data_IF_990852571510
#
_entry.id   IF_990852571510
#
_cell.length_a   1.000
_cell.length_b   1.000
_cell.length_c   1.000
_cell.angle_alpha   90.00
_cell.angle_beta   90.00
_cell.angle_gamma   90.00
#
_symmetry.space_group_name_H-M   'P 1'
#
loop_
_entity.id
_entity.type
_entity.pdbx_description
1 polymer ?
#
# COMPACT_ATOMS: atom_id res chain seq x y z
N UNK A 1 -7.86 -9.57 46.92
CA UNK A 1 -8.75 -8.74 46.41
C UNK A 1 -9.27 -8.45 45.27
N UNK A 2 -8.26 -7.51 44.82
CA UNK A 2 -8.51 -7.12 43.09
C UNK A 2 -7.81 -8.61 42.33
N UNK A 3 -6.84 -9.44 42.79
CA UNK A 3 -7.19 -10.34 42.20
C UNK A 3 -7.98 -11.51 42.17
N UNK A 4 -8.96 -11.92 42.85
CA UNK A 4 -10.24 -12.54 42.78
C UNK A 4 -11.55 -12.05 41.75
N UNK A 5 -10.95 -10.49 41.70
CA UNK A 5 -12.40 -9.37 41.37
C UNK A 5 -11.55 -9.73 39.84
N UNK A 6 -10.20 -9.60 39.50
CA UNK A 6 -9.90 -9.79 37.94
C UNK A 6 -10.18 -11.19 37.40
N UNK A 7 -9.42 -12.28 38.38
CA UNK A 7 -9.99 -13.56 38.01
C UNK A 7 -11.60 -13.65 37.95
N UNK A 8 -12.82 -13.68 38.52
CA UNK A 8 -13.86 -13.54 38.08
C UNK A 8 -14.60 -12.77 37.46
N UNK A 9 -13.85 -11.32 36.94
CA UNK A 9 -13.97 -10.68 35.48
C UNK A 9 -13.08 -11.42 34.26
N UNK A 10 -12.10 -11.91 34.53
CA UNK A 10 -11.43 -12.59 33.30
C UNK A 10 -11.90 -14.44 32.93
N UNK A 11 -12.26 -14.80 33.63
CA UNK A 11 -13.29 -16.20 33.53
C UNK A 11 -14.02 -16.26 32.20
N UNK A 12 -13.06 -16.56 31.54
CA UNK A 12 -13.80 -16.24 30.08
C UNK A 12 -15.01 -17.26 29.57
N UNK A 13 -15.15 -18.31 30.81
CA UNK A 13 -16.06 -19.67 30.50
C UNK A 13 -17.47 -19.17 30.90
N UNK A 14 -17.96 -17.36 31.20
CA UNK A 14 -18.96 -17.57 31.89
C UNK A 14 -19.86 -16.35 30.49
N UNK A 15 -19.23 -16.37 29.09
CA UNK A 15 -19.77 -15.46 28.34
C UNK A 15 -19.98 -15.73 26.74
N UNK A 16 -20.88 -17.31 26.49
CA UNK A 16 -20.88 -17.41 25.16
C UNK A 16 -21.38 -17.36 24.79
N UNK A 17 -22.55 -16.11 25.03
CA UNK A 17 -24.00 -15.61 24.64
C UNK A 17 -24.10 -14.48 23.96
N UNK A 18 -23.44 -13.55 24.02
CA UNK A 18 -23.18 -12.21 23.18
C UNK A 18 -21.72 -12.21 22.61
N UNK A 19 -21.59 -12.18 21.37
CA UNK A 19 -20.38 -12.12 20.96
C UNK A 19 -19.56 -10.94 20.13
N UNK A 20 -20.44 -10.04 20.31
CA UNK A 20 -20.33 -8.48 20.41
C UNK A 20 -19.67 -7.74 21.96
N UNK A 21 -20.26 -8.41 22.97
CA UNK A 21 -19.67 -8.24 24.52
C UNK A 21 -18.60 -8.73 24.59
N UNK A 22 -18.20 -9.79 24.36
CA UNK A 22 -16.96 -10.54 24.37
C UNK A 22 -15.98 -9.59 23.37
N UNK A 23 -16.15 -9.27 22.16
CA UNK A 23 -14.94 -8.67 21.78
C UNK A 23 -14.83 -7.21 21.98
N UNK A 24 -15.61 -6.28 22.65
CA UNK A 24 -15.37 -5.27 23.70
C UNK A 24 -14.85 -5.57 24.73
N UNK A 25 -14.93 -6.61 25.53
CA UNK A 25 -14.10 -7.27 26.50
C UNK A 25 -13.39 -7.39 26.42
N UNK A 26 -12.74 -8.03 25.37
CA UNK A 26 -11.32 -8.87 25.45
C UNK A 26 -10.71 -8.05 24.64
N UNK A 27 -11.13 -6.53 24.04
CA UNK A 27 -10.25 -5.14 23.99
C UNK A 27 -10.46 -4.38 25.07
N UNK A 28 -11.09 -4.32 26.36
CA UNK A 28 -10.77 -3.70 26.82
C UNK A 28 -9.65 -4.12 28.29
N UNK A 29 -9.69 -5.72 28.57
CA UNK A 29 -8.56 -6.07 29.54
C UNK A 29 -7.15 -6.16 28.49
N UNK A 30 -7.68 -6.34 27.03
CA UNK A 30 -6.11 -6.10 26.51
C UNK A 30 -5.60 -4.48 26.46
N UNK A 31 -6.25 -3.88 26.46
CA UNK A 31 -5.74 -2.09 27.06
C UNK A 31 -5.48 -2.07 28.23
N UNK A 32 -6.07 -3.12 29.39
CA UNK A 32 -5.59 -3.14 30.82
C UNK A 32 -4.13 -3.26 30.91
N UNK A 33 -4.33 -4.48 30.14
CA UNK A 33 -2.80 -5.18 30.21
C UNK A 33 -1.35 -4.03 30.22
N UNK A 34 -1.49 -2.97 29.06
CA UNK A 34 -0.27 -1.98 29.44
C UNK A 34 -0.26 -1.48 30.68
N UNK A 35 -1.15 -1.48 31.58
CA UNK A 35 -0.77 -1.66 33.08
C UNK A 35 -0.44 -2.48 34.15
N UNK A 36 0.92 -1.60 34.35
CA UNK A 36 2.05 -3.13 34.97
C UNK A 36 0.81 -3.80 35.95
N UNK A 37 0.22 -3.56 36.75
CA UNK A 37 -0.44 -4.11 37.99
C UNK A 37 -1.61 -5.11 37.30
N UNK A 38 -1.63 -4.85 36.47
CA UNK A 38 -2.92 -5.99 35.25
C UNK A 38 -2.34 -6.85 34.37
N UNK A 39 -0.82 -6.53 33.99
CA UNK A 39 -0.08 -7.04 32.65
C UNK A 39 -0.41 -8.64 32.88
N UNK A 40 0.51 -9.33 34.25
CA UNK A 40 0.21 -10.62 34.06
C UNK A 40 -0.60 -11.41 34.49
N UNK A 41 -1.70 -11.25 35.08
CA UNK A 41 -3.10 -11.66 35.36
C UNK A 41 -3.85 -12.15 33.84
N UNK A 42 -3.59 -10.89 33.15
CA UNK A 42 -4.64 -10.53 31.85
C UNK A 42 -3.61 -11.19 30.96
N UNK A 43 -2.34 -10.96 30.94
CA UNK A 43 -1.51 -11.99 29.94
C UNK A 43 -1.73 -13.40 29.84
N UNK A 44 -1.45 -14.12 31.08
CA UNK A 44 -1.42 -15.14 31.19
C UNK A 44 -2.65 -15.84 31.08
N UNK A 45 -3.89 -15.05 31.44
CA UNK A 45 -4.92 -15.70 31.36
C UNK A 45 -5.70 -15.75 29.40
N UNK A 46 -5.30 -14.62 28.71
CA UNK A 46 -5.15 -14.37 27.14
C UNK A 46 -4.39 -15.70 26.78
N UNK A 47 -2.94 -15.96 27.20
CA UNK A 47 -2.43 -16.76 26.51
C UNK A 47 -2.53 -18.18 27.18
N UNK A 48 -3.48 -18.42 28.00
CA UNK A 48 -3.99 -19.82 28.21
C UNK A 48 -5.00 -20.09 27.32
N UNK A 49 -6.11 -18.96 27.34
CA UNK A 49 -6.69 -19.49 25.86
C UNK A 49 -6.39 -19.81 24.91
N UNK A 50 -5.21 -18.93 24.35
CA UNK A 50 -4.25 -19.45 22.93
C UNK A 50 -3.80 -20.55 22.73
N UNK A 51 -3.56 -20.62 23.91
CA UNK A 51 -2.33 -22.32 24.39
C UNK A 51 -3.38 -23.62 24.24
N UNK A 52 -4.91 -23.56 24.85
CA UNK A 52 -5.60 -24.51 24.67
C UNK A 52 -6.67 -24.38 23.54
N UNK A 53 -6.36 -23.62 22.67
CA UNK A 53 -6.75 -23.10 21.37
C UNK A 53 -8.53 -23.60 21.94
N UNK A 54 -8.80 -22.36 22.67
CA UNK A 54 -10.39 -22.08 22.83
C UNK A 54 -11.17 -21.31 21.83
N UNK A 55 -12.24 -21.87 21.49
CA UNK A 55 -12.88 -21.34 20.68
C UNK A 55 -13.08 -20.02 20.14
N UNK A 56 -12.80 -19.13 21.29
CA UNK A 56 -12.57 -17.56 21.55
C UNK A 56 -11.09 -17.39 20.93
N UNK A 57 -9.83 -18.55 21.11
CA UNK A 57 -8.66 -17.66 20.70
C UNK A 57 -8.46 -16.69 19.44
N UNK A 58 -9.28 -16.82 18.47
CA UNK A 58 -8.79 -16.24 17.13
C UNK A 58 -9.51 -14.67 17.64
N UNK A 59 -10.13 -14.52 18.94
CA UNK A 59 -10.87 -13.14 19.11
C UNK A 59 -9.57 -12.61 20.03
N UNK A 60 -8.69 -13.23 20.94
CA UNK A 60 -7.78 -13.61 22.09
C UNK A 60 -6.63 -12.55 20.91
N UNK A 61 -6.48 -13.45 20.16
CA UNK A 61 -5.34 -12.52 19.36
C UNK A 61 -5.37 -11.30 18.77
N UNK A 62 -6.56 -11.33 17.96
CA UNK A 62 -7.28 -9.83 17.40
C UNK A 62 -6.60 -9.08 18.69
N UNK A 63 -7.74 -8.79 19.61
CA UNK A 63 -7.60 -7.61 20.87
C UNK A 63 -6.11 -7.55 21.00
N UNK A 64 -5.37 -8.92 21.36
CA UNK A 64 -3.97 -8.42 21.86
C UNK A 64 -3.18 -7.77 20.34
N UNK A 65 -3.58 -8.36 19.39
CA UNK A 65 -3.42 -7.23 18.00
C UNK A 65 -3.30 -6.17 18.11
N UNK A 66 -4.47 -5.98 18.18
CA UNK A 66 -5.31 -4.51 18.29
C UNK A 66 -4.42 -3.18 19.31
N UNK A 67 -4.48 -4.11 20.11
CA UNK A 67 -4.16 -3.06 21.59
C UNK A 67 -2.49 -2.63 21.82
N UNK A 68 -1.55 -4.03 21.12
CA UNK A 68 -0.36 -4.00 21.03
C UNK A 68 0.41 -3.40 20.13
N UNK A 69 -0.35 -3.31 19.17
CA UNK A 69 -0.10 -2.45 17.94
C UNK A 69 -0.06 -1.20 18.05
N UNK A 70 -1.24 -0.50 19.19
CA UNK A 70 -1.10 1.01 19.53
C UNK A 70 -0.13 0.79 20.11
N UNK A 71 0.95 2.02 19.77
CA UNK A 71 2.09 2.33 20.62
C UNK A 71 2.22 3.50 21.81
N UNK A 72 0.80 4.31 21.66
CA UNK A 72 0.27 5.47 22.64
C UNK A 72 0.12 4.46 24.03
N UNK A 73 -0.40 2.84 24.19
CA UNK A 73 -0.82 2.23 25.24
C UNK A 73 0.44 1.15 24.95
N UNK A 74 0.81 0.55 24.25
CA UNK A 74 2.47 -0.24 24.46
C UNK A 74 3.53 0.44 23.88
N UNK A 75 4.77 0.58 24.62
CA UNK A 75 5.31 0.91 24.31
C UNK A 75 6.43 -0.52 24.24
N UNK A 76 7.35 -0.16 23.16
CA UNK A 76 8.53 -1.49 22.34
C UNK A 76 8.76 -1.88 23.87
N UNK A 77 9.31 -1.36 25.15
CA UNK A 77 10.04 -1.76 26.03
C UNK A 77 8.90 -2.33 27.03
N UNK A 78 7.64 -2.49 26.79
CA UNK A 78 6.43 -3.13 27.83
C UNK A 78 6.10 -4.30 26.86
N UNK A 79 6.17 -4.47 25.58
CA UNK A 79 6.03 -5.16 24.43
C UNK A 79 6.75 -6.32 24.94
N UNK A 80 8.06 -6.31 24.95
CA UNK A 80 9.49 -6.55 24.96
C UNK A 80 9.48 -7.17 26.23
N UNK A 81 9.29 -6.87 27.20
CA UNK A 81 8.97 -7.33 28.87
C UNK A 81 7.75 -8.74 28.72
N UNK A 82 6.57 -7.89 28.25
CA UNK A 82 5.92 -8.66 28.28
C UNK A 82 6.22 -10.57 27.39
N UNK A 83 6.78 -10.70 25.93
CA UNK A 83 7.49 -11.43 25.69
C UNK A 83 8.70 -12.16 26.57
N UNK A 84 9.31 -11.88 27.28
CA UNK A 84 9.90 -12.30 28.02
C UNK A 84 9.52 -12.96 29.21
N UNK A 85 8.65 -12.71 30.27
CA UNK A 85 7.89 -12.81 30.88
C UNK A 85 6.44 -14.13 30.75
N UNK A 86 5.97 -13.58 30.05
CA UNK A 86 4.84 -14.37 29.36
C UNK A 86 5.24 -15.61 28.19
N UNK A 87 6.10 -15.26 27.39
CA UNK A 87 6.40 -16.12 25.85
C UNK A 87 5.13 -15.77 25.22
N UNK A 88 5.07 -14.55 24.64
CA UNK A 88 3.70 -14.01 23.57
C UNK A 88 3.97 -14.95 22.22
N UNK A 89 5.56 -15.19 21.69
CA UNK A 89 5.51 -15.19 20.84
C UNK A 89 4.99 -16.80 20.22
N UNK A 90 5.70 -17.62 21.14
CA UNK A 90 5.51 -19.32 21.32
C UNK A 90 4.54 -19.62 21.17
N UNK A 91 3.30 -19.19 22.39
CA UNK A 91 2.15 -19.23 22.28
C UNK A 91 1.16 -18.49 21.13
N UNK A 92 1.11 -17.62 20.39
CA UNK A 92 0.42 -17.80 19.07
C UNK A 92 1.05 -18.34 17.65
N UNK A 93 2.60 -18.75 17.42
CA UNK A 93 2.65 -19.39 17.10
C UNK A 93 2.56 -20.95 16.93
N UNK A 94 2.12 -21.38 17.95
CA UNK A 94 1.46 -22.61 18.66
C UNK A 94 0.12 -22.74 17.63
N UNK A 95 -0.36 -21.95 18.25
CA UNK A 95 -1.90 -21.74 17.15
C UNK A 95 -1.62 -20.74 15.98
N UNK A 96 -1.30 -20.51 15.33
CA UNK A 96 -1.19 -20.09 14.33
C UNK A 96 -0.66 -21.49 13.54
N UNK A 97 0.13 -22.39 13.74
CA UNK A 97 0.78 -23.75 13.29
C UNK A 97 -0.11 -24.60 13.22
N UNK A 98 -1.51 -24.58 14.08
CA UNK A 98 -2.63 -25.59 14.56
C UNK A 98 -3.70 -25.11 13.47
N UNK A 99 -3.99 -23.85 13.61
CA UNK A 99 -4.83 -23.54 13.22
C UNK A 99 -4.77 -22.61 11.31
N UNK A 100 -3.48 -22.84 10.97
CA UNK A 100 -3.26 -22.19 9.33
C UNK A 100 -4.04 -22.59 8.90
N UNK A 101 -4.87 -23.72 8.50
CA UNK A 101 -5.93 -24.64 7.65
C UNK A 101 -7.34 -24.26 7.81
N UNK A 102 -7.56 -23.88 8.84
CA UNK A 102 -9.30 -23.79 9.71
C UNK A 102 -9.70 -22.28 9.71
N UNK A 103 -8.15 -21.27 10.33
CA UNK A 103 -8.79 -20.01 10.71
C UNK A 103 -9.34 -19.50 9.47
N UNK A 104 -9.60 -18.19 9.22
CA UNK A 104 -9.92 -17.17 8.55
C UNK A 104 -8.29 -16.32 8.57
N UNK A 105 -8.02 -15.96 6.89
CA UNK A 105 -7.10 -15.22 6.18
C UNK A 105 -6.74 -13.74 7.62
N UNK A 106 -7.89 -13.49 7.40
CA UNK A 106 -8.21 -12.40 8.74
C UNK A 106 -7.42 -12.63 9.89
N UNK A 107 -8.18 -13.28 10.56
CA UNK A 107 -7.42 -14.34 12.05
C UNK A 107 -6.22 -14.31 11.48
N UNK A 108 -5.53 -14.95 10.83
CA UNK A 108 -4.13 -15.11 10.42
C UNK A 108 -3.19 -14.33 10.42
N UNK A 109 -3.70 -12.94 9.76
CA UNK A 109 -3.49 -11.87 9.42
C UNK A 109 -2.83 -11.28 10.90
N UNK A 110 -3.79 -11.06 11.62
CA UNK A 110 -3.80 -10.38 12.81
C UNK A 110 -2.74 -11.58 13.92
N UNK A 111 -2.77 -12.47 14.17
CA UNK A 111 -1.70 -13.68 14.39
C UNK A 111 -0.05 -13.33 14.03
N UNK A 112 0.16 -13.28 12.55
CA UNK A 112 1.24 -12.70 12.07
C UNK A 112 1.61 -11.15 12.75
N UNK A 113 0.72 -10.81 12.27
CA UNK A 113 1.08 -9.33 12.68
C UNK A 113 1.51 -8.83 14.30
N UNK A 114 0.62 -9.66 15.33
CA UNK A 114 1.11 -9.70 16.69
C UNK A 114 2.69 -10.27 16.60
N UNK A 115 2.92 -11.29 16.19
CA UNK A 115 3.97 -12.21 16.00
C UNK A 115 5.44 -11.07 15.60
N UNK A 116 5.05 -10.58 14.64
CA UNK A 116 6.13 -9.53 13.84
C UNK A 116 6.06 -7.93 14.70
N UNK A 117 5.20 -8.16 15.45
CA UNK A 117 5.49 -6.06 16.03
C UNK A 117 5.84 -6.73 17.43
N UNK A 118 5.94 -7.77 18.10
CA UNK A 118 6.08 -8.57 19.06
C UNK A 118 7.65 -8.36 18.66
N UNK A 119 8.15 -9.41 17.41
CA UNK A 119 9.69 -9.27 17.72
C UNK A 119 10.37 -8.30 16.97
N UNK A 120 9.97 -7.37 16.55
CA UNK A 120 9.90 -5.77 16.23
C UNK A 120 10.00 -4.93 17.52
N UNK A 121 9.91 -5.13 18.73
CA UNK A 121 10.30 -5.07 19.89
C UNK A 121 10.97 -5.04 20.32
N UNK A 122 11.96 -6.54 20.09
CA UNK A 122 13.28 -7.16 20.60
C UNK A 122 14.11 -6.86 20.48
N UNK A 123 15.54 -6.49 21.43
CA UNK A 123 16.95 -6.93 21.16
C UNK A 123 17.42 -7.78 20.37
N UNK A 124 18.05 -7.04 19.49
CA UNK A 124 18.71 -8.66 18.31
C UNK A 124 19.02 -9.86 18.74
N UNK A 125 19.89 -9.63 20.17
CA UNK A 125 19.89 -11.13 20.73
C UNK A 125 18.96 -12.31 20.92
N UNK A 126 17.59 -11.38 21.32
CA UNK A 126 16.49 -12.12 21.74
C UNK A 126 15.93 -12.73 20.49
N UNK A 127 16.13 -11.64 19.36
CA UNK A 127 15.30 -11.60 17.81
C UNK A 127 16.25 -13.12 17.26
N UNK A 128 17.40 -13.22 17.52
CA UNK A 128 18.06 -14.34 17.15
C UNK A 128 17.68 -15.95 17.93
N UNK A 129 17.71 -15.49 19.02
CA UNK A 129 17.11 -16.45 19.87
C UNK A 129 15.84 -17.50 19.86
N UNK A 130 15.07 -16.61 19.35
CA UNK A 130 13.84 -16.93 18.42
C UNK A 130 13.56 -17.31 17.51
N UNK A 131 14.43 -16.84 16.56
CA UNK A 131 14.60 -17.68 15.28
C UNK A 131 15.29 -18.91 15.86
N UNK A 132 16.45 -19.13 16.08
CA UNK A 132 16.86 -20.39 16.29
C UNK A 132 16.10 -21.77 16.69
N UNK A 133 15.40 -21.06 17.45
CA UNK A 133 13.85 -22.04 18.04
C UNK A 133 13.10 -22.22 17.14
N UNK A 134 12.52 -21.58 16.37
CA UNK A 134 11.21 -21.83 15.25
C UNK A 134 11.62 -22.21 14.41
N UNK A 135 12.67 -21.72 13.19
CA UNK A 135 12.91 -21.21 11.86
C UNK A 135 13.06 -23.45 11.45
N UNK A 136 13.75 -23.77 11.70
CA UNK A 136 13.90 -25.00 11.06
C UNK A 136 12.46 -26.09 11.26
N UNK A 137 11.51 -26.38 12.70
CA UNK A 137 10.27 -26.79 12.18
C UNK A 137 9.23 -26.02 11.56
N UNK A 138 9.50 -24.86 11.18
CA UNK A 138 8.32 -24.51 10.45
C UNK A 138 9.09 -24.53 8.54
N UNK A 139 10.40 -24.36 8.75
CA UNK A 139 11.12 -24.68 7.50
C UNK A 139 10.20 -26.43 6.79
N UNK A 140 10.63 -27.25 7.66
CA UNK A 140 9.91 -28.21 7.34
C UNK A 140 9.10 -28.60 7.30
N UNK A 141 7.87 -27.71 7.94
CA UNK A 141 6.70 -27.71 7.58
C UNK A 141 5.98 -27.15 5.99
N UNK A 142 6.70 -25.63 5.72
CA UNK A 142 6.78 -25.70 4.61
C UNK A 142 7.02 -26.35 3.46
N UNK A 143 8.01 -27.49 3.58
CA UNK A 143 8.13 -28.83 2.44
C UNK A 143 6.87 -29.27 2.47
N UNK A 144 6.17 -29.14 3.17
CA UNK A 144 4.82 -30.02 3.05
C UNK A 144 3.81 -29.28 2.40
N UNK A 145 3.75 -28.12 3.23
CA UNK A 145 2.55 -27.11 2.13
C UNK A 145 3.06 -25.50 2.61
N UNK A 146 2.72 -25.13 1.45
CA UNK A 146 3.57 -23.71 1.18
C UNK A 146 2.88 -22.67 2.34
N UNK A 147 1.57 -22.97 2.84
CA UNK A 147 0.87 -22.33 3.72
C UNK A 147 1.42 -21.93 5.08
N UNK A 148 2.23 -22.78 5.51
CA UNK A 148 3.30 -22.18 6.72
C UNK A 148 4.04 -21.49 6.36
N UNK A 149 4.85 -20.48 5.00
CA UNK A 149 5.21 -19.70 4.98
C UNK A 149 5.32 -18.49 5.44
N UNK A 150 3.48 -18.28 5.72
CA UNK A 150 3.13 -16.88 6.29
C UNK A 150 4.26 -16.99 7.64
N UNK A 151 3.67 -18.04 8.38
CA UNK A 151 4.20 -17.93 9.54
C UNK A 151 5.96 -17.76 9.28
N UNK A 152 6.84 -18.00 8.79
CA UNK A 152 7.96 -17.93 8.19
C UNK A 152 8.11 -16.48 8.11
N UNK A 153 7.15 -15.88 7.12
CA UNK A 153 7.51 -14.67 7.05
C UNK A 153 7.28 -13.08 7.89
N UNK A 154 5.80 -13.89 9.12
CA UNK A 154 5.96 -12.84 10.37
C UNK A 154 7.20 -13.27 10.99
N UNK A 155 7.77 -14.36 11.58
CA UNK A 155 9.34 -14.26 11.99
C UNK A 155 10.28 -13.15 11.70
N UNK A 156 10.30 -13.52 9.93
CA UNK A 156 11.57 -12.04 9.95
C UNK A 156 11.46 -11.08 9.22
N UNK A 157 10.02 -10.77 8.66
CA UNK A 157 9.61 -8.97 8.10
C UNK A 157 10.35 -8.56 9.20
N UNK A 158 10.22 -8.18 10.34
CA UNK A 158 10.43 -7.35 11.53
C UNK A 158 11.80 -7.43 12.12
N UNK A 159 12.34 -8.24 12.08
CA UNK A 159 13.79 -8.25 12.46
C UNK A 159 13.93 -6.83 12.22
N UNK A 160 15.95 -6.98 12.96
CA UNK A 160 16.38 -5.86 13.00
C UNK A 160 17.53 -5.67 11.80
N UNK A 161 18.10 -4.77 11.15
CA UNK A 161 18.90 -4.77 10.11
C UNK A 161 20.27 -5.42 10.57
N UNK A 162 20.68 -5.69 11.83
CA UNK A 162 21.39 -6.10 11.75
C UNK A 162 21.78 -7.80 12.32
N UNK A 163 20.53 -8.15 12.27
CA UNK A 163 19.43 -9.84 12.52
C UNK A 163 20.33 -10.26 11.26
N UNK A 164 20.76 -11.58 11.16
CA UNK A 164 21.35 -12.19 10.39
C UNK A 164 21.32 -13.75 11.02
N UNK A 165 21.07 -14.66 9.84
CA UNK A 165 21.58 -16.24 10.54
C UNK A 165 21.79 -16.58 9.53
N UNK A 166 22.11 -18.25 9.89
CA UNK A 166 22.64 -19.32 8.76
C UNK A 166 21.63 -19.47 7.91
N UNK A 167 19.95 -19.42 8.00
CA UNK A 167 18.63 -19.53 7.36
C UNK A 167 18.77 -18.66 6.12
N UNK A 168 19.15 -17.20 6.19
CA UNK A 168 18.72 -15.76 5.67
C UNK A 168 19.12 -16.75 3.99
N UNK A 169 19.69 -17.28 3.31
CA UNK A 169 20.10 -17.93 2.20
C UNK A 169 19.20 -18.63 2.03
N UNK A 170 18.57 -20.08 2.69
CA UNK A 170 17.94 -21.00 2.06
C UNK A 170 16.05 -20.07 1.85
N UNK A 171 15.87 -19.32 3.06
CA UNK A 171 14.92 -18.54 3.49
C UNK A 171 14.83 -17.72 2.13
N UNK A 172 15.65 -16.59 1.50
CA UNK A 172 15.68 -16.20 0.44
C UNK A 172 15.24 -16.60 -0.99
N UNK A 173 16.03 -18.15 -1.18
CA UNK A 173 15.66 -19.16 -2.20
C UNK A 173 14.35 -19.08 -2.07
N UNK A 174 13.68 -19.93 -1.03
CA UNK A 174 12.12 -20.15 -0.85
C UNK A 174 11.33 -19.11 -1.13
N UNK A 175 11.88 -18.08 -0.48
CA UNK A 175 10.96 -16.70 -0.91
C UNK A 175 10.78 -16.64 -2.50
N UNK A 176 11.57 -16.79 -2.84
CA UNK A 176 12.01 -16.27 -4.40
C UNK A 176 11.08 -17.45 -5.44
N UNK A 177 11.32 -18.52 -4.48
CA UNK A 177 10.40 -19.33 -5.47
C UNK A 177 8.88 -19.50 -5.36
N UNK A 178 8.40 -18.65 -4.10
CA UNK A 178 7.13 -18.66 -3.67
C UNK A 178 6.26 -17.41 -4.11
N UNK A 179 7.37 -16.32 -4.14
CA UNK A 179 6.56 -15.25 -4.58
C UNK A 179 6.54 -15.54 -6.36
N UNK A 180 6.71 -16.56 -6.90
CA UNK A 180 6.09 -17.04 -8.41
C UNK A 180 4.58 -18.06 -8.30
N UNK A 181 4.12 -18.32 -6.93
CA UNK A 181 3.76 -19.50 -6.97
C UNK A 181 2.55 -19.15 -7.15
N UNK A 182 1.02 -19.78 -7.90
CA UNK A 182 -0.39 -19.69 -8.30
C UNK A 182 -1.12 -19.11 -6.86
N UNK A 183 -0.66 -19.41 -5.67
CA UNK A 183 -1.60 -19.49 -4.39
C UNK A 183 -1.18 -17.58 -4.25
N UNK A 184 -2.09 -16.99 -4.15
CA UNK A 184 -1.84 -15.37 -4.36
C UNK A 184 -1.38 -14.64 -2.77
N UNK A 185 -1.96 -15.64 -1.43
CA UNK A 185 -1.87 -15.11 -0.39
C UNK A 185 -0.42 -15.42 -0.25
N UNK A 186 0.55 -16.57 -0.52
CA UNK A 186 1.52 -16.89 -0.24
C UNK A 186 2.63 -16.29 -1.14
N UNK A 187 2.16 -15.87 -2.21
CA UNK A 187 2.83 -15.25 -3.21
C UNK A 187 3.33 -13.83 -2.30
N UNK A 188 2.28 -13.19 -2.21
CA UNK A 188 2.25 -12.08 -1.52
C UNK A 188 3.41 -11.87 -0.30
N UNK A 189 3.16 -12.91 1.09
CA UNK A 189 4.04 -12.91 1.63
C UNK A 189 5.46 -13.29 1.02
N UNK A 190 5.73 -14.08 0.68
CA UNK A 190 7.06 -14.61 -0.06
C UNK A 190 7.61 -13.51 -1.12
N UNK A 191 6.92 -12.15 -1.97
CA UNK A 191 7.24 -10.69 -2.71
C UNK A 191 7.58 -10.38 -1.20
N UNK A 192 6.92 -9.96 0.27
CA UNK A 192 7.31 -9.26 1.09
C UNK A 192 8.57 -9.81 1.90
N UNK A 193 8.90 -10.75 1.98
CA UNK A 193 9.98 -11.36 2.69
C UNK A 193 11.12 -11.09 1.76
N UNK A 194 11.12 -11.34 0.71
CA UNK A 194 12.33 -10.98 -0.51
C UNK A 194 12.32 -9.53 -0.18
N UNK A 195 11.31 -8.24 -0.27
CA UNK A 195 11.34 -7.43 -0.25
C UNK A 195 12.26 -6.65 0.96
N UNK A 196 11.78 -7.15 2.18
CA UNK A 196 12.37 -6.92 3.70
C UNK A 196 14.12 -7.03 3.30
N UNK A 197 13.89 -8.38 2.75
CA UNK A 197 15.30 -9.10 3.13
C UNK A 197 16.40 -7.74 2.19
N UNK A 198 16.30 -7.17 1.20
CA UNK A 198 16.88 -7.04 0.44
C UNK A 198 16.86 -5.29 1.00
N UNK A 199 16.18 -5.20 0.94
CA UNK A 199 15.90 -3.39 2.27
C UNK A 199 16.77 -3.17 3.39
N UNK A 200 16.95 -4.38 3.90
CA UNK A 200 17.34 -4.27 5.73
C UNK A 200 19.04 -4.47 5.10
N UNK A 201 19.21 -5.78 4.51
CA UNK A 201 20.42 -6.09 4.28
C UNK A 201 21.40 -5.24 4.49
N UNK A 202 22.29 -5.37 5.07
CA UNK A 202 23.52 -4.20 5.25
C UNK A 202 24.74 -4.03 3.65
N UNK A 203 25.08 -2.92 3.67
CA UNK A 203 26.01 -3.14 2.77
C UNK A 203 26.92 -3.85 2.57
N UNK A 204 27.61 -3.94 1.23
CA UNK A 204 28.65 -5.10 1.25
C UNK A 204 27.97 -6.20 0.99
N UNK A 205 29.43 -7.14 1.64
CA UNK A 205 29.16 -8.52 1.00
C UNK A 205 28.02 -9.20 1.41
N UNK A 206 26.88 -8.93 2.17
CA UNK A 206 25.85 -9.31 2.57
C UNK A 206 24.28 -9.21 1.56
N UNK A 207 24.65 -7.89 1.55
CA UNK A 207 24.03 -7.47 0.10
C UNK A 207 24.61 -7.94 -1.29
N UNK A 208 25.61 -8.03 -1.26
CA UNK A 208 25.77 -8.85 -2.59
C UNK A 208 25.28 -9.98 -2.87
N UNK A 209 25.97 -10.77 -1.49
CA UNK A 209 25.59 -11.79 -1.83
C UNK A 209 23.73 -12.34 -1.80
N UNK A 210 23.65 -11.78 -1.07
CA UNK A 210 21.66 -11.51 -1.38
C UNK A 210 21.19 -11.42 -2.87
N UNK A 211 22.04 -10.21 -3.28
CA UNK A 211 21.54 -9.79 -4.61
C UNK A 211 21.72 -10.99 -5.78
N UNK A 212 22.99 -11.23 -5.39
CA UNK A 212 23.38 -12.53 -6.41
C UNK A 212 22.42 -13.79 -6.41
N UNK A 213 22.03 -13.89 -5.35
CA UNK A 213 20.73 -15.32 -5.25
C UNK A 213 19.66 -14.65 -6.21
N UNK A 214 19.08 -13.65 -5.92
CA UNK A 214 18.18 -13.01 -6.91
C UNK A 214 18.47 -12.75 -8.26
N UNK A 215 19.61 -12.27 -8.25
CA UNK A 215 19.98 -12.50 -9.78
C UNK A 215 20.00 -14.18 -10.75
N UNK A 216 20.81 -14.68 -9.83
CA UNK A 216 20.89 -16.07 -10.29
C UNK A 216 19.38 -16.99 -10.36
N UNK A 217 18.44 -16.79 -9.50
CA UNK A 217 17.13 -17.31 -9.68
C UNK A 217 16.44 -16.59 -10.76
N UNK A 218 16.49 -15.36 -10.86
CA UNK A 218 15.24 -14.65 -11.97
C UNK A 218 15.88 -14.80 -13.05
N UNK A 219 17.28 -15.25 -13.64
CA UNK A 219 18.01 -15.37 -14.60
C UNK A 219 17.71 -16.90 -15.05
N UNK A 220 17.05 -18.04 -14.22
CA UNK A 220 16.81 -19.16 -14.73
C UNK A 220 15.34 -19.44 -14.89
N UNK A 221 14.44 -18.36 -14.22
CA UNK A 221 13.00 -18.30 -14.92
C UNK A 221 13.00 -18.04 -16.47
N UNK A 222 11.91 -18.97 -16.90
CA UNK A 222 11.60 -19.21 -18.04
C UNK A 222 10.68 -17.99 -18.44
N UNK A 223 10.85 -16.81 -19.42
CA UNK A 223 9.89 -15.81 -19.71
C UNK A 223 9.40 -15.64 -20.98
N UNK A 224 9.04 -17.07 -21.10
CA UNK A 224 8.16 -17.46 -22.38
C UNK A 224 6.98 -18.04 -21.92
N UNK A 225 6.81 -18.15 -20.46
CA UNK A 225 5.17 -18.45 -19.83
C UNK A 225 4.97 -17.40 -19.60
N UNK A 226 3.43 -17.23 -20.22
CA UNK A 226 2.46 -16.49 -20.34
C UNK A 226 1.73 -16.16 -18.58
N UNK A 227 1.78 -17.15 -18.15
CA UNK A 227 1.25 -17.28 -16.42
C UNK A 227 2.49 -16.73 -15.53
N UNK A 228 3.36 -17.30 -16.04
CA UNK A 228 4.34 -16.58 -14.81
C UNK A 228 5.13 -14.75 -15.24
N UNK A 229 4.64 -14.47 -16.59
CA UNK A 229 5.05 -13.03 -16.81
C UNK A 229 4.16 -12.59 -15.68
N UNK A 230 3.03 -11.85 -15.06
CA UNK A 230 2.60 -11.36 -14.02
C UNK A 230 3.10 -11.49 -13.38
N UNK A 231 3.63 -12.86 -12.68
CA UNK A 231 3.72 -13.02 -11.06
C UNK A 231 5.07 -12.47 -11.15
N UNK A 232 6.53 -12.64 -12.23
CA UNK A 232 7.42 -11.91 -12.30
C UNK A 232 7.46 -10.50 -12.10
N UNK A 233 6.43 -9.90 -12.78
CA UNK A 233 6.42 -7.99 -12.89
C UNK A 233 6.39 -7.86 -11.32
N UNK A 234 5.17 -8.23 -10.84
CA UNK A 234 4.60 -8.15 -9.62
C UNK A 234 5.92 -8.24 -8.47
N UNK A 235 7.03 -9.41 -8.43
CA UNK A 235 7.80 -9.41 -7.84
C UNK A 235 9.31 -8.34 -8.28
N UNK A 236 9.09 -7.89 -9.50
CA UNK A 236 10.14 -6.65 -10.02
C UNK A 236 9.65 -5.07 -9.33
N UNK A 237 8.36 -5.03 -8.99
CA UNK A 237 7.34 -4.08 -8.28
C UNK A 237 8.15 -3.97 -7.14
N UNK A 238 8.13 -5.20 -6.45
CA UNK A 238 8.86 -5.36 -4.89
C UNK A 238 10.15 -5.38 -4.79
N UNK A 239 10.80 -5.81 -5.49
CA UNK A 239 12.51 -5.37 -5.72
C UNK A 239 12.61 -3.93 -5.52
N UNK A 240 12.08 -3.24 -6.50
CA UNK A 240 12.25 -1.60 -7.13
C UNK A 240 11.83 -1.35 -5.92
N UNK A 241 10.48 -1.35 -4.99
CA UNK A 241 9.92 -0.63 -3.90
C UNK A 241 11.28 -1.26 -2.60
N UNK A 242 11.90 -1.98 -2.59
CA UNK A 242 12.62 -2.28 -1.74
C UNK A 242 14.20 -1.37 -2.07
N UNK A 243 14.75 -1.27 -2.89
CA UNK A 243 15.41 -1.23 -3.69
C UNK A 243 15.70 0.26 -3.17
N UNK A 244 14.69 1.21 -4.01
CA UNK A 244 14.80 2.67 -4.04
C UNK A 244 14.33 3.52 -2.69
N UNK A 245 13.57 2.40 -1.92
CA UNK A 245 13.63 3.13 -0.17
C UNK A 245 14.52 2.93 0.01
N UNK A 246 15.52 1.88 -0.05
CA UNK A 246 16.98 1.76 0.29
C UNK A 246 17.80 2.55 -0.35
N UNK A 247 17.50 3.53 -1.39
CA UNK A 247 18.70 4.27 -1.59
C UNK A 247 19.16 4.16 -2.71
N UNK A 248 19.34 2.63 -3.21
CA UNK A 248 20.24 1.94 -4.34
C UNK A 248 19.98 1.82 -5.51
N UNK A 249 20.66 2.44 -6.38
CA UNK A 249 20.28 2.78 -8.04
C UNK A 249 20.14 1.80 -8.73
N UNK A 250 20.37 0.53 -7.80
CA UNK A 250 19.63 -0.69 -8.88
C UNK A 250 18.53 -0.56 -8.86
N UNK A 251 17.23 -0.32 -8.41
CA UNK A 251 15.74 0.49 -8.45
C UNK A 251 15.94 0.48 -9.50
N UNK A 252 16.91 1.30 -11.05
CA UNK A 252 16.88 1.63 -12.28
C UNK A 252 16.36 0.63 -13.04
N UNK A 253 17.13 -0.66 -13.20
CA UNK A 253 17.21 -1.67 -13.90
C UNK A 253 16.13 -2.54 -13.55
N UNK A 254 15.77 -2.63 -12.43
CA UNK A 254 14.26 -3.18 -12.74
C UNK A 254 13.27 -2.20 -12.77
N UNK A 255 12.78 -1.16 -12.48
CA UNK A 255 12.23 0.00 -12.63
C UNK A 255 11.83 -0.56 -14.45
N UNK A 256 12.97 -0.22 -15.40
CA UNK A 256 12.88 -0.67 -16.68
C UNK A 256 12.74 -1.75 -17.64
N UNK A 257 12.63 -2.43 -16.27
CA UNK A 257 11.88 -3.81 -16.68
C UNK A 257 10.75 -3.73 -16.89
N UNK A 258 9.60 -3.28 -15.94
CA UNK A 258 8.34 -3.38 -15.39
C UNK A 258 7.67 -1.81 -16.30
N UNK A 259 8.95 -0.93 -16.99
CA UNK A 259 8.58 -0.02 -17.77
C UNK A 259 8.03 -0.54 -19.45
N UNK A 260 8.89 -1.33 -19.46
CA UNK A 260 8.74 -1.98 -21.12
C UNK A 260 7.89 -3.23 -20.82
N UNK A 261 7.35 -3.31 -19.92
CA UNK A 261 6.49 -4.44 -19.67
C UNK A 261 5.21 -4.02 -19.80
N UNK A 262 4.71 -2.30 -19.77
CA UNK A 262 3.88 -1.53 -19.66
C UNK A 262 3.48 -1.31 -21.44
N UNK A 263 4.31 -1.40 -22.05
CA UNK A 263 4.39 -1.96 -23.50
C UNK A 263 3.57 -2.58 -24.19
N UNK A 264 3.79 -3.88 -23.98
CA UNK A 264 3.01 -5.18 -24.17
C UNK A 264 2.32 -5.41 -23.63
N UNK A 265 1.18 -5.82 -24.54
CA UNK A 265 -0.96 -5.33 -24.06
C UNK A 265 -0.99 -6.54 -23.09
N UNK A 266 -0.30 -7.75 -23.03
CA UNK A 266 -0.47 -9.10 -22.57
C UNK A 266 0.19 -8.86 -21.01
N UNK A 267 0.95 -7.98 -20.94
CA UNK A 267 1.43 -7.77 -19.44
C UNK A 267 1.35 -6.07 -18.75
N UNK A 268 0.83 -5.60 -19.39
CA UNK A 268 0.68 -3.91 -19.37
C UNK A 268 -0.38 -3.80 -17.97
N UNK A 269 -0.93 -4.70 -18.00
CA UNK A 269 -1.56 -4.04 -16.31
C UNK A 269 -0.76 -4.43 -15.21
N UNK A 270 -0.10 -6.08 -15.39
CA UNK A 270 0.99 -5.94 -14.49
C UNK A 270 1.74 -4.96 -14.25
N UNK A 271 2.22 -4.56 -15.50
CA UNK A 271 3.34 -3.47 -15.00
C UNK A 271 3.05 -2.32 -14.84
N UNK A 272 1.34 -1.85 -15.10
CA UNK A 272 0.71 -0.87 -13.91
C UNK A 272 0.74 -1.03 -12.51
N UNK A 273 0.50 -1.98 -12.10
CA UNK A 273 0.10 -2.59 -11.16
C UNK A 273 1.02 -2.92 -10.04
N UNK A 274 2.14 -3.17 -10.56
CA UNK A 274 4.00 -2.57 -10.00
C UNK A 274 4.20 -1.26 -9.92
N UNK A 275 3.75 -0.64 -10.61
CA UNK A 275 4.12 0.70 -10.41
C UNK A 275 3.16 1.37 -9.26
N UNK A 276 1.84 0.86 -8.99
CA UNK A 276 0.99 0.96 -7.99
C UNK A 276 1.70 0.66 -6.87
N UNK A 277 2.21 -0.07 -6.73
CA UNK A 277 3.09 -1.45 -5.47
C UNK A 277 4.16 -0.20 -5.06
N UNK A 278 5.08 0.00 -6.24
CA UNK A 278 5.73 0.66 -5.76
C UNK A 278 5.74 2.16 -5.00
N UNK A 279 4.38 2.90 -5.50
CA UNK A 279 3.99 4.23 -4.72
C UNK A 279 3.35 4.28 -3.74
N UNK A 280 2.53 3.33 -3.41
CA UNK A 280 1.63 3.42 -2.54
C UNK A 280 2.96 2.77 -1.33
N UNK A 281 2.30 3.54 0.09
CA UNK A 281 2.88 3.41 1.12
C UNK A 281 1.63 1.92 1.74
N UNK A 282 2.70 1.02 2.69
CA UNK A 282 1.99 -0.30 3.54
C UNK A 282 2.57 -0.40 4.22
N UNK A 283 1.77 0.12 5.80
CA UNK A 283 1.45 0.55 6.76
C UNK A 283 2.80 -1.42 7.97
N UNK A 284 2.16 -2.76 6.77
CA UNK A 284 2.46 -4.06 7.14
C UNK A 284 4.00 -4.30 6.10
N UNK A 285 4.42 -3.31 5.82
CA UNK A 285 5.44 -4.11 4.54
C UNK A 285 6.11 -2.99 4.24
N UNK A 286 7.79 -2.88 4.40
CA UNK A 286 8.55 -1.94 4.38
C UNK A 286 8.43 -0.38 5.13
N UNK A 287 7.94 -1.00 6.65
CA UNK A 287 7.65 -0.12 7.01
C UNK A 287 8.95 0.74 8.09
N UNK A 288 8.93 1.61 8.68
CA UNK A 288 9.64 1.75 9.92
C UNK A 288 9.82 0.85 10.97
N UNK A 289 8.25 0.69 11.73
CA UNK A 289 8.14 -0.48 12.53
C UNK A 289 8.63 -1.88 12.33
N UNK A 290 9.18 -2.83 11.38
CA UNK A 290 9.53 -3.42 10.36
C UNK A 290 11.27 -3.24 10.41
N UNK A 291 11.61 -2.23 10.81
CA UNK A 291 13.04 -1.60 10.75
C UNK A 291 13.70 -1.68 9.57
N UNK A 292 12.81 -1.21 8.72
CA UNK A 292 13.01 -0.80 7.16
C UNK A 292 13.85 0.24 6.97
N UNK A 293 14.91 0.11 5.84
CA UNK A 293 15.14 1.65 5.15
C UNK A 293 14.70 2.33 4.40
N UNK A 294 14.11 3.70 4.72
CA UNK A 294 13.16 4.43 3.94
C UNK A 294 13.67 5.50 3.51
N UNK A 295 14.01 5.87 2.39
CA UNK A 295 14.26 7.44 1.94
C UNK A 295 13.56 8.48 1.40
N UNK A 296 13.48 9.29 2.14
CA UNK A 296 12.46 10.95 2.03
C UNK A 296 12.22 11.13 0.38
N UNK A 297 13.39 11.15 -0.23
CA UNK A 297 13.12 11.26 -1.49
C UNK A 297 12.80 10.17 -2.69
N UNK A 298 12.32 9.58 -2.16
CA UNK A 298 11.82 7.86 -2.95
C UNK A 298 11.07 8.16 -3.80
N UNK A 299 10.14 9.15 -3.52
CA UNK A 299 8.72 9.46 -4.71
C UNK A 299 9.58 10.36 -6.02
N UNK A 300 10.39 11.11 -5.37
CA UNK A 300 11.01 12.51 -6.29
C UNK A 300 11.66 11.69 -7.38
N UNK A 301 13.04 10.87 -6.98
CA UNK A 301 13.89 9.92 -7.64
C UNK A 301 12.80 9.08 -8.04
N UNK A 302 11.74 8.44 -8.00
CA UNK A 302 11.02 7.62 -8.63
C UNK A 302 10.60 8.07 -9.80
N UNK A 303 9.61 9.63 -9.81
CA UNK A 303 9.30 10.37 -10.86
C UNK A 303 10.58 10.39 -11.81
N UNK A 304 11.15 11.11 -11.32
CA UNK A 304 12.40 11.31 -12.51
C UNK A 304 12.81 10.16 -13.41
N UNK A 305 13.37 9.38 -12.79
CA UNK A 305 13.41 7.65 -13.24
C UNK A 305 12.60 7.02 -14.10
N UNK A 306 10.55 7.19 -13.62
CA UNK A 306 9.78 6.76 -14.76
C UNK A 306 10.01 7.55 -15.55
N UNK A 307 10.04 9.20 -15.35
CA UNK A 307 9.52 10.02 -16.44
C UNK A 307 10.40 9.85 -17.83
N UNK A 308 12.06 9.64 -17.39
CA UNK A 308 13.30 9.27 -18.22
C UNK A 308 12.95 8.38 -18.59
N UNK A 309 12.27 6.91 -18.45
CA UNK A 309 12.38 5.66 -18.82
C UNK A 309 11.35 5.80 -19.79
N UNK A 310 10.16 6.40 -19.28
CA UNK A 310 8.77 6.59 -20.44
C UNK A 310 8.82 7.23 -21.92
N UNK A 311 9.51 8.10 -21.42
CA UNK A 311 10.24 9.15 -22.79
C UNK A 311 10.76 8.65 -24.10
N UNK A 312 12.28 7.37 -23.06
CA UNK A 312 12.79 6.57 -24.23
C UNK A 312 11.81 5.54 -24.64
N UNK A 313 10.60 5.10 -23.98
CA UNK A 313 9.61 3.83 -24.61
C UNK A 313 8.97 4.62 -25.86
N UNK A 314 8.83 5.83 -26.30
CA UNK A 314 8.29 5.94 -27.54
C UNK A 314 6.86 6.46 -27.12
N UNK A 315 6.21 6.53 -28.64
CA UNK A 315 4.72 5.90 -28.13
C UNK A 315 3.58 4.49 -28.41
N UNK A 316 3.34 4.65 -27.27
CA UNK A 316 2.87 3.50 -27.05
C UNK A 316 1.70 3.28 -27.92
N UNK A 317 1.04 2.43 -28.61
CA UNK A 317 0.08 1.80 -29.76
C UNK A 317 -0.66 1.39 -29.83
N UNK A 318 -0.64 0.16 -28.17
CA UNK A 318 -1.31 -0.62 -27.74
C UNK A 318 -1.60 -0.25 -26.56
N UNK A 319 -2.90 -0.63 -25.49
CA UNK A 319 -3.23 -0.62 -24.65
C UNK A 319 -3.06 0.68 -23.65
N UNK A 320 -2.98 1.59 -24.23
CA UNK A 320 -2.14 2.53 -23.45
C UNK A 320 -3.38 3.20 -22.18
N UNK A 321 -4.09 2.67 -22.09
CA UNK A 321 -4.82 2.86 -20.46
C UNK A 321 -3.83 2.67 -19.40
N UNK A 322 -3.20 1.19 -19.46
CA UNK A 322 -2.31 1.14 -18.57
C UNK A 322 -1.21 1.61 -17.99
N UNK A 323 -0.64 2.62 -19.34
CA UNK A 323 0.61 3.49 -19.04
C UNK A 323 -0.13 4.37 -18.89
N UNK A 324 -1.32 5.31 -18.85
CA UNK A 324 -1.53 6.31 -18.33
C UNK A 324 -1.56 6.23 -16.86
N UNK A 325 -2.53 5.02 -16.32
CA UNK A 325 -2.77 4.46 -14.94
C UNK A 325 -1.25 4.69 -14.23
N UNK A 326 -0.23 3.76 -14.61
CA UNK A 326 1.46 4.21 -14.24
C UNK A 326 1.59 5.37 -14.23
N UNK A 327 1.09 6.26 -15.16
CA UNK A 327 1.68 7.73 -14.65
C UNK A 327 0.80 8.21 -13.60
N UNK A 328 -0.67 8.35 -13.52
CA UNK A 328 -1.62 8.68 -12.63
C UNK A 328 -0.69 8.16 -11.12
N UNK A 329 -0.46 6.79 -10.93
CA UNK A 329 0.04 6.38 -9.30
C UNK A 329 1.48 6.92 -9.14
N UNK A 330 2.15 7.31 -10.21
CA UNK A 330 3.32 8.21 -10.05
C UNK A 330 3.17 9.58 -9.81
N UNK A 331 2.32 10.56 -10.45
CA UNK A 331 1.76 12.04 -10.46
C UNK A 331 1.14 12.23 -9.03
N UNK A 332 0.14 11.39 -8.34
CA UNK A 332 -0.65 11.61 -7.44
C UNK A 332 0.25 11.42 -6.35
N UNK A 333 1.20 11.05 -6.16
CA UNK A 333 2.54 10.91 -4.94
C UNK A 333 3.45 11.54 -5.05
N UNK A 334 3.27 12.31 -6.29
CA UNK A 334 4.79 13.38 -6.41
C UNK A 334 4.34 14.57 -6.45
N UNK A 335 5.24 15.28 -5.18
CA UNK A 335 5.54 16.87 -4.57
C UNK A 335 4.84 17.87 -5.51
N UNK A 336 4.14 18.54 -5.13
CA UNK A 336 3.35 19.70 -6.19
C UNK A 336 4.52 20.49 -7.00
N UNK A 337 5.45 20.65 -6.27
CA UNK A 337 7.03 21.70 -6.55
C UNK A 337 7.54 20.85 -7.94
N UNK A 338 7.78 19.59 -7.51
CA UNK A 338 8.65 18.88 -8.89
C UNK A 338 7.11 18.87 -10.37
N UNK A 339 6.02 18.58 -9.75
CA UNK A 339 4.56 18.39 -11.09
C UNK A 339 4.96 19.88 -11.56
N UNK A 340 5.35 21.36 -10.87
CA UNK A 340 5.13 22.51 -11.51
C UNK A 340 6.17 22.43 -12.39
N UNK A 341 7.26 21.79 -12.06
CA UNK A 341 8.83 21.77 -12.98
C UNK A 341 8.66 21.44 -14.51
N UNK A 342 8.08 20.16 -14.21
CA UNK A 342 7.50 19.21 -15.38
C UNK A 342 6.50 19.11 -16.04
N UNK A 343 5.61 20.74 -15.38
CA UNK A 343 3.99 21.03 -16.37
C UNK A 343 3.86 20.61 -17.88
N UNK A 344 5.12 20.87 -18.66
CA UNK A 344 4.99 21.30 -19.91
C UNK A 344 4.89 19.33 -20.44
N UNK A 345 5.24 18.95 -19.94
CA UNK A 345 5.26 16.96 -20.19
C UNK A 345 3.93 16.87 -19.42
N UNK A 346 3.84 17.18 -18.21
CA UNK A 346 2.50 16.09 -17.59
C UNK A 346 1.47 16.94 -18.28
N UNK A 347 1.27 18.29 -18.67
CA UNK A 347 0.00 18.53 -19.08
C UNK A 347 -0.94 17.75 -20.37
N UNK A 348 0.15 18.09 -21.11
CA UNK A 348 0.00 16.37 -22.13
C UNK A 348 -0.93 15.15 -21.82
N UNK A 349 -0.35 14.45 -21.24
CA UNK A 349 -0.54 13.38 -20.60
C UNK A 349 -2.00 13.32 -19.29
N UNK A 350 -2.11 14.30 -19.04
CA UNK A 350 -3.29 14.73 -18.11
C UNK A 350 -4.40 14.66 -19.40
N UNK A 351 -4.10 15.56 -20.35
CA UNK A 351 -5.56 15.87 -21.03
C UNK A 351 -5.99 14.59 -22.04
N UNK A 352 -4.87 13.91 -22.06
CA UNK A 352 -5.14 12.75 -23.31
C UNK A 352 -5.66 11.35 -22.69
N UNK A 353 -5.41 11.56 -20.99
CA UNK A 353 -5.78 10.73 -20.52
C UNK A 353 -7.43 10.84 -19.73
N UNK A 354 -7.83 12.04 -20.56
CA UNK A 354 -9.43 12.17 -19.72
C UNK A 354 -10.34 11.61 -20.65
N UNK A 355 -10.32 10.93 -22.04
CA UNK A 355 -10.54 10.05 -22.58
C UNK A 355 -10.96 8.58 -22.44
N UNK A 356 -10.14 8.59 -21.22
CA UNK A 356 -10.43 6.33 -20.56
C UNK A 356 -11.53 7.13 -19.48
N UNK A 357 -12.39 5.71 -19.72
CA UNK A 357 -13.36 5.36 -18.90
C UNK A 357 -12.96 4.42 -17.60
N UNK A 358 -11.82 5.19 -17.34
CA UNK A 358 -11.38 4.89 -15.56
C UNK A 358 -11.79 5.48 -14.56
N UNK A 359 -12.24 5.31 -13.23
CA UNK A 359 -12.56 6.14 -12.72
C UNK A 359 -11.46 6.61 -12.01
N UNK A 360 -10.14 6.11 -11.49
CA UNK A 360 -8.76 6.10 -10.70
C UNK A 360 -8.07 7.03 -11.15
N UNK A 361 -7.72 6.79 -12.81
CA UNK A 361 -7.18 7.27 -13.62
C UNK A 361 -7.91 9.05 -13.86
N UNK A 362 -9.34 9.14 -14.22
CA UNK A 362 -9.92 10.17 -14.62
C UNK A 362 -9.89 11.49 -13.13
N UNK A 363 -9.52 10.88 -11.49
CA UNK A 363 -9.98 11.54 -10.55
C UNK A 363 -8.34 12.20 -10.47
N UNK A 364 -7.43 11.31 -10.56
CA UNK A 364 -6.05 11.89 -10.20
C UNK A 364 -5.88 13.13 -11.56
N UNK A 365 -6.25 12.56 -12.92
CA UNK A 365 -5.77 13.35 -13.78
C UNK A 365 -6.39 14.95 -14.05
N UNK A 366 -8.02 14.96 -13.44
CA UNK A 366 -9.00 16.14 -13.06
C UNK A 366 -7.98 16.70 -11.91
N UNK A 367 -7.99 16.38 -10.59
CA UNK A 367 -7.11 17.17 -9.81
C UNK A 367 -6.21 17.83 -10.30
N UNK A 368 -4.99 16.72 -11.01
CA UNK A 368 -4.09 17.34 -11.14
C UNK A 368 -3.63 18.54 -12.75
N UNK A 369 -4.93 18.84 -13.10
CA UNK A 369 -5.40 19.85 -14.36
C UNK A 369 -6.14 20.78 -12.91
N UNK A 370 -6.89 20.83 -12.01
CA UNK A 370 -7.00 21.69 -11.17
C UNK A 370 -5.90 22.38 -10.90
N UNK A 371 -5.01 21.41 -10.36
CA UNK A 371 -4.17 22.40 -9.54
C UNK A 371 -3.02 23.37 -10.35
N UNK A 372 -2.90 22.71 -11.84
CA UNK A 372 -1.95 23.88 -12.23
C UNK A 372 -2.73 24.84 -13.05
N UNK A 373 -4.64 24.62 -13.03
CA UNK A 373 -5.15 26.15 -14.05
C UNK A 373 -5.06 26.89 -12.07
N UNK A 374 -5.25 26.55 -10.54
CA UNK A 374 -5.24 27.35 -9.53
C UNK A 374 -3.75 28.08 -10.14
N UNK A 375 -2.75 27.13 -10.37
CA UNK A 375 -1.18 27.74 -10.74
C UNK A 375 -1.76 29.02 -11.59
N UNK A 376 -2.52 29.22 -12.16
CA UNK A 376 -2.05 30.43 -13.03
C UNK A 376 -1.25 30.06 -14.26
N UNK A 377 -0.93 28.87 -14.76
CA UNK A 377 0.22 28.55 -15.89
C UNK A 377 -0.62 28.63 -17.16
N UNK A 378 0.57 29.35 -17.73
CA UNK A 378 0.16 29.72 -19.36
C UNK A 378 0.21 28.71 -20.68
N UNK A 379 0.71 27.34 -20.00
CA UNK A 379 0.64 26.05 -20.55
C UNK A 379 -1.43 25.42 -20.15
N UNK A 380 -1.79 26.31 -19.55
CA UNK A 380 -2.73 25.79 -19.08
C UNK A 380 -4.37 26.45 -19.97
N UNK A 381 -3.74 27.84 -20.37
CA UNK A 381 -4.44 28.64 -20.63
C UNK A 381 -4.37 28.21 -22.62
N UNK A 382 -3.37 27.67 -22.96
CA UNK A 382 -2.60 27.72 -24.54
C UNK A 382 -3.70 26.41 -24.56
N UNK A 383 -4.22 25.18 -23.80
CA UNK A 383 -4.74 24.42 -23.69
C UNK A 383 -6.06 24.32 -23.85
N UNK A 384 -6.36 25.80 -23.52
CA UNK A 384 -8.32 25.47 -23.29
C UNK A 384 -9.22 24.88 -23.96
N UNK A 385 -9.06 25.02 -25.56
CA UNK A 385 -9.43 24.12 -26.36
C UNK A 385 -9.55 23.00 -26.58
N UNK A 386 -8.90 22.23 -25.80
CA UNK A 386 -8.82 20.97 -26.13
C UNK A 386 -9.13 19.98 -24.17
N UNK A 387 -8.64 20.85 -23.11
CA UNK A 387 -9.13 21.04 -22.25
C UNK A 387 -10.62 20.81 -21.99
N UNK A 388 -11.22 21.70 -22.31
CA UNK A 388 -12.46 22.44 -22.06
C UNK A 388 -13.52 21.02 -22.39
N UNK A 389 -13.21 21.02 -23.70
CA UNK A 389 -14.71 19.91 -23.71
C UNK A 389 -14.23 18.11 -22.89
N UNK A 390 -12.82 17.89 -23.07
CA UNK A 390 -12.79 16.63 -21.99
C UNK A 390 -13.80 16.73 -20.87
N UNK A 391 -13.04 18.22 -20.10
CA UNK A 391 -14.12 17.88 -19.06
C UNK A 391 -15.47 18.55 -18.59
N UNK A 392 -16.13 19.09 -19.89
CA UNK A 392 -17.34 19.16 -20.24
C UNK A 392 -18.16 18.09 -20.01
N UNK A 393 -17.66 17.03 -21.17
CA UNK A 393 -18.14 15.58 -21.31
C UNK A 393 -18.15 14.94 -20.27
N UNK A 394 -17.07 15.02 -18.89
CA UNK A 394 -17.06 14.42 -17.91
C UNK A 394 -17.68 15.11 -16.79
N UNK A 395 -18.41 15.96 -16.58
CA UNK A 395 -19.56 16.39 -15.90
C UNK A 395 -21.08 16.06 -15.85
N UNK A 396 -21.15 14.93 -16.53
CA UNK A 396 -22.55 14.43 -16.65
C UNK A 396 -22.12 12.71 -16.74
N UNK A 397 -20.52 12.46 -16.43
CA UNK A 397 -20.35 11.12 -16.33
C UNK A 397 -21.02 10.44 -15.37
N UNK A 398 -21.82 8.76 -16.27
CA UNK A 398 -22.80 8.06 -15.61
C UNK A 398 -22.28 7.49 -13.99
N UNK A 399 -20.96 6.84 -14.01
CA UNK A 399 -20.54 5.62 -13.52
C UNK A 399 -19.90 6.52 -11.97
N UNK A 400 -19.60 7.90 -11.46
CA UNK A 400 -19.40 8.65 -10.79
C UNK A 400 -19.63 9.58 -10.45
N UNK A 401 -20.18 9.88 -9.43
CA UNK A 401 -20.23 11.39 -8.55
C UNK A 401 -19.39 11.98 -8.63
N UNK A 402 -18.24 11.59 -8.08
CA UNK A 402 -16.69 12.29 -7.73
C UNK A 402 -16.42 12.93 -8.79
N UNK A 403 -15.96 12.37 -10.46
CA UNK A 403 -15.70 12.68 -11.78
C UNK A 403 -16.44 13.89 -11.85
N UNK A 404 -17.83 13.33 -11.91
CA UNK A 404 -18.88 14.79 -12.41
C UNK A 404 -18.58 16.12 -11.02
N UNK A 405 -17.95 15.80 -10.12
CA UNK A 405 -18.21 17.05 -8.96
C UNK A 405 -16.73 17.86 -9.72
N UNK A 406 -15.54 17.10 -9.44
CA UNK A 406 -14.36 17.46 -9.46
C UNK A 406 -14.60 17.87 -10.89
N UNK A 407 -15.11 17.42 -11.46
CA UNK A 407 -15.12 18.16 -13.36
C UNK A 407 -15.28 19.25 -13.23
N UNK A 408 -16.72 19.46 -12.41
CA UNK A 408 -17.45 20.92 -12.06
C UNK A 408 -16.42 21.90 -12.03
N UNK A 409 -15.77 21.49 -10.86
CA UNK A 409 -15.44 22.00 -9.81
C UNK A 409 -13.83 22.60 -10.60
N UNK A 410 -12.75 21.54 -11.29
CA UNK A 410 -11.98 22.38 -12.46
C UNK A 410 -12.67 23.33 -13.33
N UNK A 411 -13.70 22.95 -14.44
CA UNK A 411 -14.39 24.20 -14.71
C UNK A 411 -14.88 25.32 -14.90
N UNK A 412 -15.03 25.44 -12.97
CA UNK A 412 -15.07 26.32 -12.21
C UNK A 412 -13.78 27.44 -12.33
N UNK A 413 -12.92 26.90 -11.71
CA UNK A 413 -11.39 26.92 -11.55
C UNK A 413 -10.87 27.80 -12.64
N UNK A 414 -11.15 26.79 -13.96
CA UNK A 414 -10.54 27.92 -15.07
C UNK A 414 -11.51 28.89 -15.43
N UNK A 415 -12.65 29.22 -15.37
CA UNK A 415 -12.97 30.30 -15.52
C UNK A 415 -12.64 31.48 -14.12
N UNK A 416 -12.61 31.10 -12.95
CA UNK A 416 -11.74 31.95 -11.88
C UNK A 416 -10.53 32.42 -12.13
N UNK A 417 -9.83 31.59 -12.56
CA UNK A 417 -8.28 31.41 -12.92
C UNK A 417 -7.72 31.71 -14.12
N UNK A 418 -7.96 31.69 -15.18
CA UNK A 418 -7.76 32.30 -16.35
C UNK A 418 -8.48 33.83 -16.95
N UNK A 419 -7.57 34.43 -17.62
CA UNK A 419 -7.78 35.53 -17.86
C UNK A 419 -8.92 35.40 -18.77
N UNK A 420 -10.18 36.72 -18.87
CA UNK A 420 -11.35 36.71 -19.52
C UNK A 420 -11.50 36.65 -21.42
N UNK A 421 -9.84 37.63 -21.71
CA UNK A 421 -9.81 37.64 -23.26
C UNK A 421 -9.94 35.98 -23.75
N UNK A 422 -9.44 35.05 -22.69
CA UNK A 422 -9.28 33.39 -23.29
C UNK A 422 -10.08 32.57 -23.02
N UNK A 423 -10.99 33.34 -22.37
CA UNK A 423 -12.75 32.14 -21.92
C UNK A 423 -13.91 32.27 -22.71
N UNK A 424 -13.63 33.94 -23.31
CA UNK A 424 -14.65 34.37 -24.35
C UNK A 424 -15.43 33.57 -25.56
N UNK A 425 -14.08 33.23 -26.28
CA UNK A 425 -14.31 32.33 -27.27
C UNK A 425 -15.41 31.11 -26.80
N UNK A 426 -14.62 30.69 -25.79
CA UNK A 426 -15.60 29.28 -25.17
C UNK A 426 -16.97 29.51 -24.25
N UNK A 427 -17.10 30.59 -23.53
CA UNK A 427 -18.28 31.11 -23.04
C UNK A 427 -19.43 30.21 -23.00
N UNK A 428 -19.88 30.67 -24.53
CA UNK A 428 -21.17 30.25 -24.96
C UNK A 428 -21.48 28.63 -25.08
N UNK A 429 -20.54 27.93 -25.00
CA UNK A 429 -20.48 26.42 -25.17
C UNK A 429 -20.31 25.96 -24.01
N UNK A 430 -19.52 26.38 -22.87
CA UNK A 430 -19.74 25.52 -21.80
C UNK A 430 -20.73 26.03 -21.02
N UNK A 431 -21.32 27.01 -21.20
CA UNK A 431 -22.51 27.83 -20.49
C UNK A 431 -24.02 26.85 -20.65
N UNK A 432 -23.87 26.53 -22.27
CA UNK A 432 -24.97 25.62 -22.84
C UNK A 432 -24.67 23.96 -21.86
N UNK A 433 -23.37 23.44 -22.34
CA UNK A 433 -23.11 22.19 -21.99
C UNK A 433 -22.97 22.32 -20.66
N UNK A 434 -23.00 23.13 -19.55
CA UNK A 434 -23.34 22.35 -18.11
C UNK A 434 -24.66 22.85 -17.66
N UNK A 435 -25.84 23.08 -18.17
CA UNK A 435 -27.19 23.04 -18.46
C UNK A 435 -27.49 21.26 -17.77
N UNK A 436 -27.34 20.35 -18.26
CA UNK A 436 -27.84 19.30 -17.71
C UNK A 436 -27.25 18.62 -16.10
N UNK A 437 -26.16 19.25 -15.77
CA UNK A 437 -25.77 18.72 -14.74
C UNK A 437 -26.12 19.79 -13.36
N UNK A 438 -26.98 21.28 -13.85
CA UNK A 438 -27.70 21.73 -12.98
C UNK A 438 -29.22 21.10 -12.19
N UNK A 439 -29.64 19.92 -13.35
CA UNK A 439 -30.63 19.02 -12.58
C UNK A 439 -29.98 17.49 -12.22
N UNK A 440 -28.84 17.13 -12.26
CA UNK A 440 -27.47 15.90 -11.28
C UNK A 440 -28.85 15.46 -10.07
N UNK A 441 -29.10 14.13 -10.52
CA UNK A 441 -29.88 13.62 -8.88
C UNK A 441 -29.10 14.11 -7.97
N UNK A 442 -27.74 14.45 -7.59
CA UNK A 442 -27.18 14.35 -6.61
C UNK A 442 -27.04 15.98 -6.20
N UNK A 443 -27.27 16.41 -4.90
CA UNK A 443 -27.12 18.03 -4.49
C UNK A 443 -25.59 18.02 -4.30
N UNK A 444 -24.91 17.85 -4.07
CA UNK A 444 -23.49 17.88 -4.29
C UNK A 444 -22.94 18.50 -5.66
N UNK A 445 -23.18 17.60 -6.63
CA UNK A 445 -22.84 17.96 -7.83
C UNK A 445 -23.50 19.03 -8.38
N UNK A 446 -24.92 19.06 -7.92
CA UNK A 446 -25.82 20.45 -8.20
C UNK A 446 -25.68 21.77 -7.91
N UNK A 447 -25.00 21.47 -6.63
CA UNK A 447 -24.27 22.89 -6.01
C UNK A 447 -22.98 23.25 -7.11
N UNK A 448 -22.11 22.52 -7.17
CA UNK A 448 -20.79 22.54 -8.14
C UNK A 448 -21.26 23.04 -9.56
N UNK A 449 -22.38 22.47 -10.59
CA UNK A 449 -23.13 22.80 -11.64
C UNK A 449 -23.37 24.48 -11.03
N UNK A 450 -23.96 24.83 -10.52
CA UNK A 450 -24.74 26.11 -9.68
C UNK A 450 -23.19 27.21 -10.01
N UNK A 451 -22.43 26.85 -9.14
CA UNK A 451 -20.96 27.65 -8.97
C UNK A 451 -19.88 27.32 -10.17
N UNK A 452 -20.00 26.52 -11.12
CA UNK A 452 -19.48 26.76 -12.13
C UNK A 452 -20.07 27.69 -13.45
N UNK A 453 -21.47 27.34 -13.36
CA UNK A 453 -21.86 27.80 -14.61
C UNK A 453 -22.56 29.43 -14.30
N UNK A 454 -22.53 29.86 -12.92
CA UNK A 454 -22.79 31.29 -12.27
C UNK A 454 -21.17 32.20 -12.64
N UNK A 455 -20.09 31.08 -12.00
CA UNK A 455 -18.70 32.10 -12.93
C UNK A 455 -18.35 32.08 -14.40
N UNK A 456 -19.02 31.13 -14.92
CA UNK A 456 -18.88 31.10 -16.50
C UNK A 456 -19.56 32.01 -16.80
N UNK A 457 -21.18 32.50 -16.00
CA UNK A 457 -22.04 33.71 -16.97
C UNK A 457 -21.68 34.81 -16.50
N UNK A 458 -20.65 35.28 -15.77
CA UNK A 458 -19.81 36.45 -15.36
C UNK A 458 -18.63 36.83 -15.93
N UNK A 459 -18.03 35.83 -16.96
CA UNK A 459 -17.31 36.38 -17.52
C UNK A 459 -17.43 37.08 -19.10
N UNK A 460 -16.60 38.24 -19.09
CA UNK A 460 -16.46 39.44 -20.04
C UNK A 460 -18.15 40.31 -19.15
N UNK A 461 -18.65 39.93 -18.13
CA UNK A 461 -19.61 40.73 -17.54
C UNK A 461 -19.27 42.22 -17.24
N UNK A 462 -20.02 43.39 -17.34
CA UNK A 462 -19.70 44.53 -16.78
C UNK A 462 -19.31 44.55 -15.22
N UNK A 463 -17.95 44.96 -14.53
CA UNK A 463 -17.83 44.38 -13.12
C UNK A 463 -17.30 43.28 -12.52
N UNK A 464 -16.39 42.47 -13.60
CA UNK A 464 -15.83 41.24 -13.58
C UNK A 464 -14.77 41.44 -12.74
N UNK A 465 -14.28 42.50 -12.45
CA UNK A 465 -12.97 42.69 -11.88
C UNK A 465 -12.90 41.60 -10.15
#
# INVERSE_FOLDING_TARGET
>A
MMSLVVQGKCDLNNLTRDKTALQKRLNLLSNLASIDDFTKIIIEEMLKAITTNDEEASKVVEALNSSISNGSLYSENKVAQIESDHGLIDSVLTWLLKEIKTASQESLDNGCTLIANTISSLPSEKQLKTLSRHTNEILDKCKTDNVYFQVLECLYVSVNQDVYNTHFEEIMTLSLSLALSETDAVRLKACYLVANFLNKAESGQKFELMYEILKNYLTSCCRDDVDLCPRLISLYGWITKALILRSSDLFQFWLNKIVISISNPECSKAGSESIRTIMTELPNCLSARQHCRSSLLYKQRMFQAFASMSEKLGPITQDKEAYYLSWAYVLEKTPKSLLNNEISKIVPLAIDALEYDNKDLLLVMIDLLTHFVRANNSIMTESLQTILPRLINLTTYAKSMDIRTKSLQCVYEVANCCATPHLLPHKQTVLLALAPALDDPKRLTRRAAVQARTRWFLVGAPGEE
#
